data_IF_635140409392
#
_entry.id   IF_635140409392
#
_cell.length_a   1.000
_cell.length_b   1.000
_cell.length_c   1.000
_cell.angle_alpha   90.00
_cell.angle_beta   90.00
_cell.angle_gamma   90.00
#
_symmetry.space_group_name_H-M   'P 1'
#
loop_
_entity.id
_entity.type
_entity.pdbx_description
1 polymer ?
#
# COMPACT_ATOMS: atom_id res chain seq x y z
N UNK A 1 30.36 73.82 3.86
CA UNK A 1 28.74 73.26 3.55
C UNK A 1 28.79 71.97 2.82
N UNK A 2 29.03 70.59 4.13
CA UNK A 2 28.92 69.18 3.22
C UNK A 2 27.25 68.93 3.74
N UNK A 3 26.65 68.43 2.90
CA UNK A 3 24.75 68.25 3.05
C UNK A 3 24.81 66.91 3.07
N UNK A 4 25.33 65.82 3.82
CA UNK A 4 25.22 64.63 3.82
C UNK A 4 23.30 64.49 3.48
N UNK A 5 23.11 63.74 2.53
CA UNK A 5 21.67 63.36 1.91
C UNK A 5 21.70 61.90 2.80
N UNK A 6 20.74 61.47 4.04
CA UNK A 6 20.95 60.56 4.53
C UNK A 6 19.70 59.94 3.31
N UNK A 7 19.65 58.72 2.63
CA UNK A 7 18.68 58.22 1.89
C UNK A 7 17.92 56.84 2.84
N UNK A 8 17.17 57.41 3.54
CA UNK A 8 16.46 56.35 4.04
C UNK A 8 15.79 55.65 3.37
N UNK A 9 16.30 53.84 3.27
CA UNK A 9 15.98 52.44 2.38
C UNK A 9 14.40 52.13 3.56
N UNK A 10 13.58 52.57 3.09
CA UNK A 10 12.52 52.06 3.23
C UNK A 10 12.44 50.80 2.78
N UNK A 11 12.48 49.70 3.93
CA UNK A 11 12.79 48.08 3.57
C UNK A 11 11.06 47.62 3.69
N UNK A 12 10.69 47.60 2.61
CA UNK A 12 9.25 46.77 1.71
C UNK A 12 9.18 45.98 2.39
N UNK A 13 8.93 45.59 3.93
CA UNK A 13 8.67 44.22 4.59
C UNK A 13 7.69 43.50 3.88
N UNK A 14 7.64 43.10 2.72
CA UNK A 14 6.16 42.87 1.82
C UNK A 14 5.73 40.88 2.72
N UNK A 15 4.91 41.00 3.34
CA UNK A 15 4.43 40.12 3.93
C UNK A 15 4.10 39.25 2.64
N UNK A 16 4.98 37.71 2.34
CA UNK A 16 4.09 36.56 1.71
C UNK A 16 3.40 36.16 2.46
N UNK A 17 1.74 35.84 1.99
CA UNK A 17 0.92 35.95 2.62
C UNK A 17 0.72 34.45 1.80
N UNK A 18 1.24 33.32 2.26
CA UNK A 18 0.96 32.24 1.82
C UNK A 18 -0.65 31.79 2.75
N UNK A 19 -1.39 32.05 1.12
CA UNK A 19 -2.49 31.58 0.81
C UNK A 19 -3.04 30.38 2.27
N UNK A 20 -2.71 29.96 2.61
CA UNK A 20 -2.96 28.70 4.13
C UNK A 20 -4.15 29.50 4.65
N UNK A 21 -5.28 28.02 4.52
CA UNK A 21 -6.13 28.49 5.01
C UNK A 21 -5.95 27.76 6.70
N UNK A 22 -6.72 28.40 7.91
CA UNK A 22 -6.35 27.44 8.94
C UNK A 22 -8.03 26.74 9.17
N UNK A 23 -7.73 25.63 9.52
CA UNK A 23 -8.64 24.74 10.04
C UNK A 23 -9.32 24.55 11.32
N UNK A 24 -10.26 23.99 12.04
CA UNK A 24 -10.56 24.84 13.42
C UNK A 24 -10.26 24.04 14.43
N UNK A 25 -9.09 22.88 14.08
CA UNK A 25 -8.45 22.11 14.35
C UNK A 25 -6.94 22.96 14.87
N UNK A 26 -6.74 23.66 13.89
CA UNK A 26 -5.54 24.35 13.76
C UNK A 26 -4.61 23.86 12.75
N UNK A 27 -4.84 22.84 11.28
CA UNK A 27 -4.25 22.66 10.70
C UNK A 27 -4.43 23.43 9.52
N UNK A 28 -3.02 23.48 8.94
CA UNK A 28 -3.32 24.50 7.75
C UNK A 28 -3.10 23.77 6.85
N UNK A 29 -4.20 24.30 5.72
CA UNK A 29 -3.95 23.71 4.43
C UNK A 29 -3.30 25.06 3.33
N UNK A 30 -3.19 24.57 2.19
CA UNK A 30 -2.65 25.41 1.16
C UNK A 30 -3.96 26.03 0.40
N UNK A 31 -3.64 27.16 -0.02
CA UNK A 31 -5.03 27.91 -0.59
C UNK A 31 -5.73 27.46 -1.61
N UNK A 32 -5.40 26.18 -2.11
CA UNK A 32 -6.09 25.08 -3.18
C UNK A 32 -6.85 24.60 -2.62
N UNK A 33 -6.63 24.12 -1.38
CA UNK A 33 -7.16 23.23 -0.94
C UNK A 33 -8.54 23.17 0.58
N UNK A 34 -8.95 22.61 0.41
CA UNK A 34 -10.22 22.70 1.36
C UNK A 34 -10.26 22.03 2.88
N UNK A 35 -10.48 22.85 3.81
CA UNK A 35 -11.08 22.23 5.21
C UNK A 35 -11.97 21.12 5.29
N UNK A 36 -11.26 19.75 5.08
CA UNK A 36 -12.51 18.49 5.33
C UNK A 36 -12.49 17.49 6.72
N UNK A 37 -13.39 17.80 7.21
CA UNK A 37 -13.61 17.54 8.59
C UNK A 37 -13.83 15.63 8.42
N UNK A 38 -12.52 14.68 9.09
CA UNK A 38 -13.04 13.59 8.98
C UNK A 38 -14.24 12.63 9.74
N UNK A 39 -14.87 12.05 9.05
CA UNK A 39 -15.88 11.04 9.90
C UNK A 39 -15.10 10.39 11.61
N UNK A 40 -13.47 10.12 10.74
CA UNK A 40 -12.85 9.46 12.12
C UNK A 40 -11.83 10.86 13.17
N UNK A 41 -12.12 11.87 12.87
CA UNK A 41 -12.25 13.43 13.74
C UNK A 41 -10.73 13.87 12.87
N UNK A 42 -10.63 15.19 13.44
CA UNK A 42 -9.69 16.22 12.70
C UNK A 42 -10.28 16.65 11.22
N UNK A 43 -9.15 17.59 10.57
CA UNK A 43 -9.27 17.78 9.15
C UNK A 43 -8.01 17.23 8.43
N UNK A 44 -8.59 17.52 7.46
CA UNK A 44 -7.91 17.51 6.39
C UNK A 44 -7.35 18.43 5.06
N UNK A 45 -6.60 18.35 4.32
CA UNK A 45 -7.08 19.27 2.82
C UNK A 45 -7.01 18.69 1.73
N UNK A 46 -8.13 19.12 1.13
CA UNK A 46 -8.55 18.09 -0.06
C UNK A 46 -8.32 19.06 -0.94
N UNK A 47 -8.15 18.99 -2.01
CA UNK A 47 -8.91 19.64 -3.21
C UNK A 47 -9.79 19.58 -4.22
N UNK A 48 -10.30 20.00 -4.98
CA UNK A 48 -11.88 20.45 -5.06
C UNK A 48 -12.10 19.45 -6.17
N UNK A 49 -11.39 18.73 -7.08
CA UNK A 49 -10.91 17.70 -7.58
C UNK A 49 -11.48 16.38 -6.68
N UNK A 50 -10.56 16.43 -5.57
CA UNK A 50 -11.14 15.01 -4.59
C UNK A 50 -11.87 15.18 -3.77
N UNK A 51 -12.50 16.29 -3.90
CA UNK A 51 -14.01 16.47 -2.98
C UNK A 51 -14.81 15.81 -3.83
N UNK A 52 -14.73 16.19 -4.97
CA UNK A 52 -16.15 16.37 -6.10
C UNK A 52 -15.80 15.54 -6.32
N UNK A 53 -15.52 14.54 -6.87
CA UNK A 53 -14.71 13.31 -7.55
C UNK A 53 -15.96 12.23 -6.49
N UNK A 54 -16.17 12.16 -5.26
CA UNK A 54 -16.43 11.90 -4.15
C UNK A 54 -17.76 12.18 -3.42
N UNK A 55 -17.93 13.31 -4.07
CA UNK A 55 -19.14 14.10 -3.27
C UNK A 55 -20.31 13.38 -3.26
N UNK A 56 -21.21 13.06 -1.98
CA UNK A 56 -22.50 11.96 -2.35
C UNK A 56 -22.22 10.42 -2.91
N UNK A 57 -21.26 10.22 -2.98
CA UNK A 57 -20.80 8.85 -3.20
C UNK A 57 -20.97 7.55 -2.02
N UNK A 58 -20.84 6.46 -2.33
CA UNK A 58 -21.05 5.75 -1.02
C UNK A 58 -19.25 5.22 -1.00
N UNK A 59 -19.36 4.60 0.27
CA UNK A 59 -17.68 4.45 0.66
C UNK A 59 -17.62 3.15 -0.46
N UNK A 60 -16.26 3.25 -0.74
CA UNK A 60 -15.38 2.10 -1.71
C UNK A 60 -15.55 2.34 -2.91
N UNK A 61 -17.00 3.21 -3.58
CA UNK A 61 -16.66 3.15 -5.20
C UNK A 61 -15.57 3.82 -5.77
N UNK A 62 -14.98 3.05 -6.65
CA UNK A 62 -13.91 3.81 -7.92
C UNK A 62 -14.25 5.11 -8.35
N UNK A 63 -13.35 5.75 -7.69
CA UNK A 63 -12.96 6.87 -8.50
C UNK A 63 -11.66 7.27 -9.10
N UNK A 64 -11.52 8.77 -9.33
CA UNK A 64 -10.33 8.98 -10.31
C UNK A 64 -9.90 10.57 -10.35
N UNK A 65 -8.80 10.77 -9.87
CA UNK A 65 -8.31 12.11 -9.94
C UNK A 65 -7.66 12.08 -11.21
N UNK A 66 -7.43 12.84 -12.16
CA UNK A 66 -7.19 12.71 -13.64
C UNK A 66 -7.10 11.07 -13.92
N UNK A 67 -5.71 10.70 -14.58
CA UNK A 67 -5.56 9.23 -14.96
C UNK A 67 -5.12 7.99 -13.58
N UNK A 68 -5.15 8.71 -12.79
CA UNK A 68 -4.91 7.97 -11.38
C UNK A 68 -6.54 7.27 -10.59
N UNK A 69 -5.82 6.25 -10.85
CA UNK A 69 -7.56 5.72 -10.32
C UNK A 69 -6.99 5.23 -8.29
N UNK A 70 -8.56 5.49 -7.67
CA UNK A 70 -8.79 5.67 -5.94
C UNK A 70 -9.84 4.69 -6.02
N UNK A 71 -10.37 5.10 -4.68
CA UNK A 71 -11.96 4.82 -4.09
C UNK A 71 -12.02 5.91 -3.24
N UNK A 72 -13.57 5.78 -3.09
CA UNK A 72 -14.12 6.67 -2.31
C UNK A 72 -14.28 6.51 -0.89
N UNK A 73 -13.72 7.21 0.31
CA UNK A 73 -13.35 7.14 1.35
C UNK A 73 -13.14 8.10 2.25
N UNK A 74 -14.04 8.22 2.99
CA UNK A 74 -14.41 9.78 3.69
C UNK A 74 -15.32 10.92 2.91
N UNK A 75 -15.76 10.50 1.82
CA UNK A 75 -16.39 11.38 1.22
C UNK A 75 -15.11 12.01 0.13
N UNK A 76 -13.99 11.29 0.20
CA UNK A 76 -12.75 12.21 -1.14
C UNK A 76 -12.58 10.87 -1.69
N UNK A 77 -12.19 10.90 -2.84
CA UNK A 77 -11.15 10.48 -3.57
C UNK A 77 -9.54 9.76 -3.21
N UNK A 78 -9.69 9.24 -2.88
CA UNK A 78 -8.43 8.43 -1.86
C UNK A 78 -7.72 7.77 -2.82
N UNK A 79 -6.45 7.96 -3.87
CA UNK A 79 -5.77 7.36 -4.97
C UNK A 79 -5.69 5.93 -4.43
N UNK A 80 -5.41 5.12 -5.28
CA UNK A 80 -4.78 3.66 -4.97
C UNK A 80 -3.21 3.60 -5.04
N UNK A 81 -1.85 3.48 -4.10
CA UNK A 81 -0.65 3.22 -3.70
C UNK A 81 -0.43 2.59 -2.59
N UNK A 82 0.91 2.08 -3.26
CA UNK A 82 0.93 1.16 -2.10
C UNK A 82 1.58 1.67 -0.73
N UNK A 83 1.56 1.15 0.08
CA UNK A 83 1.27 1.58 1.85
C UNK A 83 0.03 2.36 2.01
N UNK A 84 -1.20 2.39 1.63
CA UNK A 84 -2.10 3.23 1.60
C UNK A 84 -3.08 3.10 2.81
N UNK A 85 -2.87 1.56 3.07
CA UNK A 85 -3.23 0.57 4.10
C UNK A 85 -4.37 -0.33 3.76
N UNK A 86 -5.01 0.06 2.79
CA UNK A 86 -5.84 -0.32 1.42
C UNK A 86 -5.17 -1.78 0.79
N UNK A 87 -5.96 -3.18 0.55
CA UNK A 87 -5.57 -3.40 -0.10
C UNK A 87 -6.34 -3.35 -1.51
N UNK A 88 -5.82 -2.50 -2.51
CA UNK A 88 -6.15 -2.00 -3.65
C UNK A 88 -5.92 -2.67 -4.92
N UNK A 89 -6.44 -2.27 -6.20
CA UNK A 89 -6.09 -3.02 -7.44
C UNK A 89 -5.05 -3.40 -8.13
N UNK A 90 -4.58 -4.01 -8.14
CA UNK A 90 -2.84 -4.37 -8.69
C UNK A 90 -2.04 -4.62 -7.55
N UNK A 91 -2.34 -4.64 -6.32
CA UNK A 91 -1.37 -5.15 -5.19
C UNK A 91 -2.13 -6.69 -4.56
N UNK A 92 -0.71 -6.95 -4.20
CA UNK A 92 -0.40 -8.29 -3.66
C UNK A 92 -0.68 -8.02 -1.93
N UNK A 93 -0.45 -7.29 -1.43
CA UNK A 93 -0.38 -6.97 0.13
C UNK A 93 0.11 -4.90 -0.21
N UNK A 94 -0.93 -4.86 1.12
CA UNK A 94 -0.10 -3.60 1.41
C UNK A 94 -0.21 -3.65 2.97
N UNK A 95 1.23 -3.12 3.53
CA UNK A 95 2.02 -3.19 4.72
C UNK A 95 2.05 -4.51 5.17
N UNK A 96 0.87 -4.74 6.34
CA UNK A 96 0.90 -5.84 7.60
C UNK A 96 -0.52 -6.23 7.13
N UNK A 97 -1.66 -5.52 6.31
CA UNK A 97 -2.38 -6.37 5.50
C UNK A 97 -2.07 -7.44 4.10
N UNK A 98 -2.02 -8.63 4.39
CA UNK A 98 -1.76 -9.43 3.32
C UNK A 98 -2.99 -9.86 2.41
N UNK A 99 -2.84 -9.48 1.48
CA UNK A 99 -4.34 -9.66 0.08
C UNK A 99 -4.35 -11.40 -0.33
N UNK A 100 -5.10 -11.02 -1.58
CA UNK A 100 -5.77 -12.27 -2.10
C UNK A 100 -5.13 -12.37 -3.28
N UNK A 101 -5.05 -13.69 -4.13
CA UNK A 101 -4.26 -14.09 -5.44
C UNK A 101 -5.67 -14.97 -6.04
N UNK A 102 -5.33 -15.24 -7.40
CA UNK A 102 -6.52 -15.89 -8.00
C UNK A 102 -6.81 -17.22 -7.27
N UNK A 103 -6.68 -17.93 -6.33
CA UNK A 103 -6.81 -18.85 -5.68
C UNK A 103 -7.16 -18.59 -3.91
N UNK A 104 -6.99 -17.30 -3.94
CA UNK A 104 -7.42 -16.91 -2.37
C UNK A 104 -6.83 -16.02 -1.58
N UNK A 105 -7.03 -15.80 -0.28
CA UNK A 105 -6.32 -14.91 0.76
C UNK A 105 -4.77 -15.44 0.89
N UNK A 106 -3.70 -14.47 0.84
CA UNK A 106 -2.44 -15.08 0.99
C UNK A 106 -2.30 -14.63 2.28
N UNK A 107 -1.78 -14.89 3.16
CA UNK A 107 -1.28 -14.54 4.56
C UNK A 107 -0.51 -15.26 5.56
N UNK A 108 0.06 -16.38 5.04
CA UNK A 108 0.93 -16.73 5.18
C UNK A 108 1.97 -17.25 4.51
N UNK A 109 3.59 -17.83 4.84
CA UNK A 109 4.29 -18.29 3.91
C UNK A 109 3.71 -19.96 3.51
N UNK A 110 2.96 -20.12 4.39
CA UNK A 110 1.83 -21.57 4.14
C UNK A 110 1.20 -21.26 2.92
N UNK A 111 0.11 -20.39 3.23
CA UNK A 111 -0.81 -20.16 2.00
C UNK A 111 -0.07 -19.70 0.27
N UNK A 112 1.43 -18.87 0.59
CA UNK A 112 2.22 -18.82 -0.42
C UNK A 112 2.75 -20.42 -1.21
N UNK A 113 2.48 -21.06 -0.40
CA UNK A 113 3.33 -22.30 -0.90
C UNK A 113 4.63 -23.23 -0.43
N UNK A 114 4.78 -22.79 0.70
CA UNK A 114 5.83 -22.80 1.63
C UNK A 114 5.94 -23.74 2.84
N UNK A 115 6.34 -24.56 3.51
CA UNK A 115 6.18 -25.56 4.51
C UNK A 115 5.63 -24.70 5.94
N UNK A 116 6.91 -23.45 6.26
CA UNK A 116 7.03 -22.73 7.23
C UNK A 116 5.36 -21.89 6.74
N UNK A 117 5.13 -21.28 8.02
CA UNK A 117 3.76 -20.24 8.42
C UNK A 117 4.83 -19.21 8.63
N UNK A 118 5.93 -18.93 9.04
CA UNK A 118 6.32 -17.60 9.32
C UNK A 118 7.35 -17.03 7.98
N UNK A 119 7.15 -15.47 8.31
CA UNK A 119 8.40 -14.88 7.27
C UNK A 119 7.51 -14.11 6.44
N UNK A 120 6.17 -14.48 5.60
CA UNK A 120 5.77 -13.60 4.61
C UNK A 120 6.01 -12.00 5.24
N UNK A 121 6.23 -11.18 3.97
CA UNK A 121 6.51 -9.68 4.32
C UNK A 121 5.73 -9.02 2.64
N UNK A 122 5.27 -8.04 3.11
CA UNK A 122 5.03 -7.03 1.86
C UNK A 122 6.12 -6.08 1.72
N UNK A 123 7.04 -6.06 0.53
CA UNK A 123 7.50 -5.08 0.24
C UNK A 123 7.03 -3.89 -0.22
N UNK A 124 7.44 -2.79 -0.16
CA UNK A 124 7.35 -1.05 -0.37
C UNK A 124 6.64 -0.89 -1.84
N UNK A 125 6.80 -2.30 -2.66
CA UNK A 125 5.99 -1.79 -4.17
C UNK A 125 5.10 -3.20 -4.30
N UNK A 126 4.66 -2.90 -2.53
CA UNK A 126 3.36 -4.06 -3.05
C UNK A 126 2.99 -5.31 -3.14
N UNK A 127 4.41 -6.18 -3.33
CA UNK A 127 4.59 -7.67 -3.55
C UNK A 127 5.05 -8.34 -2.66
N UNK A 128 4.40 -9.31 -2.64
CA UNK A 128 4.84 -10.50 -1.38
C UNK A 128 6.26 -10.34 -1.31
N UNK A 129 6.87 -10.65 -0.29
CA UNK A 129 8.37 -11.00 0.00
C UNK A 129 8.33 -12.45 1.03
N UNK A 130 8.90 -13.25 -0.22
CA UNK A 130 8.94 -14.80 0.09
C UNK A 130 10.38 -14.88 1.00
N UNK A 131 11.40 -14.08 1.07
CA UNK A 131 12.63 -14.08 1.23
C UNK A 131 13.24 -14.84 2.53
N UNK A 132 12.26 -14.54 3.65
CA UNK A 132 11.97 -15.16 5.00
C UNK A 132 11.21 -16.56 4.64
N UNK A 133 10.63 -16.31 3.90
CA UNK A 133 9.65 -18.12 4.09
C UNK A 133 10.94 -19.22 4.41
N UNK A 134 10.82 -20.03 4.82
CA UNK A 134 11.18 -21.58 5.21
C UNK A 134 10.76 -22.43 4.91
N UNK A 135 11.60 -23.58 5.48
CA UNK A 135 10.92 -24.38 5.54
C UNK A 135 10.65 -25.75 3.80
N UNK A 136 10.99 -24.94 2.88
CA UNK A 136 11.13 -25.04 1.36
C UNK A 136 9.83 -25.10 0.76
N UNK A 137 9.58 -25.94 -0.21
CA UNK A 137 8.26 -26.10 -1.04
C UNK A 137 8.14 -27.16 -2.26
N UNK A 138 7.26 -27.72 -2.53
CA UNK A 138 7.14 -28.92 -3.36
C UNK A 138 7.30 -28.00 -5.40
N UNK A 139 8.58 -28.88 -5.36
CA UNK A 139 9.02 -28.29 -7.00
C UNK A 139 10.29 -27.48 -6.84
N UNK A 140 10.94 -27.16 -5.95
CA UNK A 140 12.14 -26.71 -5.53
C UNK A 140 13.56 -27.22 -5.73
N UNK A 141 12.99 -28.83 -6.00
CA UNK A 141 14.26 -29.68 -6.77
C UNK A 141 14.87 -29.99 -5.31
N UNK A 142 14.28 -29.93 -3.84
CA UNK A 142 15.02 -30.34 -2.92
C UNK A 142 14.53 -31.05 -1.82
N UNK A 143 14.66 -32.14 -1.61
CA UNK A 143 13.50 -33.36 -0.97
C UNK A 143 14.17 -32.38 0.70
N UNK A 144 12.84 -31.81 1.14
CA UNK A 144 12.65 -31.21 2.64
C UNK A 144 11.29 -30.86 3.29
N UNK A 145 11.37 -30.03 4.30
CA UNK A 145 10.44 -30.17 5.13
C UNK A 145 9.44 -31.85 5.58
N UNK A 146 8.12 -31.77 4.76
CA UNK A 146 7.41 -32.89 5.10
C UNK A 146 7.82 -33.95 3.62
N UNK A 147 8.49 -33.56 2.65
CA UNK A 147 8.42 -34.30 1.22
C UNK A 147 9.35 -35.68 1.78
N UNK A 148 9.13 -36.49 0.71
CA UNK A 148 9.35 -37.81 0.51
C UNK A 148 10.26 -37.98 -0.99
N UNK A 149 10.17 -37.10 -2.39
CA UNK A 149 10.40 -36.56 -3.30
C UNK A 149 10.58 -35.02 -3.86
N UNK A 150 11.14 -34.56 -4.23
CA UNK A 150 11.27 -33.68 -5.28
C UNK A 150 11.62 -33.44 -6.62
N UNK A 151 11.26 -33.13 -7.92
CA UNK A 151 11.91 -33.12 -9.18
C UNK A 151 11.12 -34.67 -9.61
N UNK A 152 11.73 -34.85 -10.69
CA UNK A 152 11.93 -35.75 -11.30
C UNK A 152 12.19 -37.42 -10.81
N UNK A 153 11.73 -38.21 -9.68
CA UNK A 153 12.59 -38.60 -8.77
C UNK A 153 11.80 -40.39 -9.50
N UNK A 154 12.73 -40.74 -10.06
CA UNK A 154 12.29 -42.17 -10.57
C UNK A 154 12.06 -43.23 -9.17
N UNK A 155 11.16 -42.66 -8.05
CA UNK A 155 11.27 -43.42 -7.22
C UNK A 155 9.75 -44.39 -7.37
N UNK A 156 9.74 -45.44 -7.31
CA UNK A 156 8.88 -46.53 -6.99
C UNK A 156 8.01 -46.46 -5.80
N UNK A 157 6.75 -46.81 -5.77
CA UNK A 157 6.03 -47.12 -4.69
C UNK A 157 7.16 -48.66 -3.40
N UNK A 158 7.53 -49.38 -4.31
CA UNK A 158 8.71 -50.36 -3.61
C UNK A 158 9.43 -49.21 -3.24
N UNK A 159 10.13 -48.35 -3.42
CA UNK A 159 11.52 -47.72 -2.91
C UNK A 159 11.00 -46.69 -1.61
N UNK A 160 9.57 -47.13 -1.19
CA UNK A 160 9.52 -45.93 -0.19
C UNK A 160 8.36 -47.14 0.97
N UNK A 161 8.11 -48.43 0.66
CA UNK A 161 8.33 -49.23 1.73
C UNK A 161 6.54 -49.55 1.21
N UNK A 162 5.99 -49.89 0.16
CA UNK A 162 4.57 -50.32 -0.56
C UNK A 162 5.14 -51.22 -1.69
N UNK A 163 3.57 -52.31 -1.77
CA UNK A 163 4.18 -53.17 -2.20
C UNK A 163 4.16 -53.29 -3.91
N UNK A 164 3.60 -51.61 -4.68
CA UNK A 164 4.45 -51.74 -6.39
C UNK A 164 3.89 -50.04 -6.65
N UNK A 165 4.33 -49.35 -7.66
CA UNK A 165 3.55 -48.50 -8.17
C UNK A 165 4.35 -47.69 -8.48
N UNK A 166 4.16 -46.34 -9.29
CA UNK A 166 4.96 -45.74 -9.42
C UNK A 166 4.31 -44.07 -8.26
N UNK A 167 5.45 -43.05 -7.75
CA UNK A 167 4.80 -41.86 -6.97
C UNK A 167 4.52 -40.93 -8.10
N UNK A 168 3.12 -40.77 -8.29
CA UNK A 168 2.84 -39.55 -9.14
C UNK A 168 2.56 -38.61 -8.15
#
# INVERSE_FOLDING_TARGET
>A
MVCVRVALAVALAGCVSSQAEVCPDGTLCAGNTICDERPSGGYRCLTEEQQAACNGLEEGVDCSIGDQPGACRDGSCELFFCGDGYLTAGEACDRDTLGMNGEGMINSCLDAGFYAREGLRCKSTCVFDTSQCTGGTCGDDLINGPELCDGDTNRTCLSIGFDAGNVT
#
